data_IF_845653959132
#
_entry.id   IF_845653959132
#
_cell.length_a   1.000
_cell.length_b   1.000
_cell.length_c   1.000
_cell.angle_alpha   90.00
_cell.angle_beta   90.00
_cell.angle_gamma   90.00
#
_symmetry.space_group_name_H-M   'P 1'
#
loop_
_entity.id
_entity.type
_entity.pdbx_description
1 polymer ?
#
# COMPACT_ATOMS: atom_id res chain seq x y z
N UNK A 1 -19.27 24.58 -71.43
CA UNK A 1 -18.04 25.16 -70.90
C UNK A 1 -18.14 25.61 -70.01
N UNK A 2 -17.72 25.06 -69.00
CA UNK A 2 -17.64 26.21 -67.15
C UNK A 2 -17.70 24.97 -66.50
N UNK A 3 -17.03 24.34 -65.36
CA UNK A 3 -16.17 24.45 -64.59
C UNK A 3 -17.06 24.84 -63.45
N UNK A 4 -17.15 24.53 -62.12
CA UNK A 4 -16.70 23.53 -61.91
C UNK A 4 -17.21 23.30 -59.90
N UNK A 5 -16.97 22.25 -59.53
CA UNK A 5 -17.36 22.15 -57.99
C UNK A 5 -16.62 21.29 -56.91
N UNK A 6 -15.51 20.97 -56.33
CA UNK A 6 -15.02 19.84 -56.06
C UNK A 6 -15.39 19.39 -54.93
N UNK A 7 -15.69 17.41 -54.54
CA UNK A 7 -16.08 17.09 -53.72
C UNK A 7 -15.28 17.77 -52.12
N UNK A 8 -16.14 17.62 -51.04
CA UNK A 8 -14.87 17.64 -49.97
C UNK A 8 -14.52 16.46 -49.76
N UNK A 9 -13.07 16.19 -49.30
CA UNK A 9 -12.70 15.09 -48.71
C UNK A 9 -12.74 15.28 -47.31
N UNK A 10 -13.41 14.06 -46.69
CA UNK A 10 -13.55 13.91 -44.76
C UNK A 10 -12.43 12.97 -44.98
N UNK A 11 -11.97 13.93 -44.59
CA UNK A 11 -10.37 13.76 -43.54
C UNK A 11 -10.50 13.24 -42.42
N UNK A 12 -11.28 11.98 -41.97
CA UNK A 12 -11.98 11.64 -40.68
C UNK A 12 -10.36 10.51 -40.12
N UNK A 13 -9.81 10.75 -39.57
CA UNK A 13 -9.49 9.97 -38.03
C UNK A 13 -7.99 10.35 -38.23
N UNK A 14 -7.81 10.54 -36.28
CA UNK A 14 -6.67 9.74 -35.85
C UNK A 14 -6.00 10.64 -34.54
N UNK A 15 -6.60 10.81 -33.66
CA UNK A 15 -5.98 11.02 -31.85
C UNK A 15 -6.95 10.93 -31.32
N UNK A 16 -7.55 9.49 -30.44
CA UNK A 16 -7.51 9.28 -28.81
C UNK A 16 -7.31 7.93 -29.22
N UNK A 17 -5.90 7.82 -28.68
CA UNK A 17 -5.01 6.05 -28.34
C UNK A 17 -4.43 6.58 -26.74
N UNK A 18 -4.40 7.78 -26.52
CA UNK A 18 -3.20 8.24 -24.89
C UNK A 18 -3.75 8.77 -24.00
N UNK A 19 -4.80 8.65 -23.66
CA UNK A 19 -5.76 9.36 -22.52
C UNK A 19 -6.75 7.69 -21.55
N UNK A 20 -6.83 6.62 -22.59
CA UNK A 20 -7.63 5.32 -22.03
C UNK A 20 -6.70 4.78 -20.61
N UNK A 21 -5.05 5.31 -20.84
CA UNK A 21 -3.96 4.05 -20.22
C UNK A 21 -3.72 5.03 -19.09
N UNK A 22 -3.74 6.05 -19.36
CA UNK A 22 -3.67 6.86 -17.81
C UNK A 22 -5.31 7.13 -16.83
N UNK A 23 -5.85 7.24 -17.09
CA UNK A 23 -7.41 6.82 -16.49
C UNK A 23 -7.19 5.02 -15.91
N UNK A 24 -6.86 4.37 -16.61
CA UNK A 24 -6.59 2.79 -16.08
C UNK A 24 -5.26 3.04 -15.00
N UNK A 25 -4.56 3.86 -15.16
CA UNK A 25 -3.09 3.99 -14.28
C UNK A 25 -3.63 4.57 -12.79
N UNK A 26 -4.49 5.77 -13.00
CA UNK A 26 -5.00 6.27 -11.48
C UNK A 26 -6.29 5.42 -11.08
N UNK A 27 -7.27 4.75 -11.83
CA UNK A 27 -8.12 3.85 -10.99
C UNK A 27 -6.96 2.71 -9.75
N UNK A 28 -5.88 2.05 -10.67
CA UNK A 28 -5.04 1.19 -10.10
C UNK A 28 -3.98 1.84 -8.55
N UNK A 29 -3.91 3.28 -8.84
CA UNK A 29 -3.33 4.04 -7.56
C UNK A 29 -4.51 4.30 -6.58
N UNK A 30 -5.87 4.88 -6.62
CA UNK A 30 -6.55 4.74 -6.45
C UNK A 30 -7.54 3.64 -5.07
N UNK A 31 -7.43 2.41 -5.73
CA UNK A 31 -7.00 1.51 -4.96
C UNK A 31 -6.32 1.34 -3.65
N UNK A 32 -4.83 1.37 -3.48
CA UNK A 32 -3.69 1.52 -2.95
C UNK A 32 -4.48 1.98 -1.41
N UNK A 33 -4.73 3.51 -1.17
CA UNK A 33 -5.22 4.07 -0.22
C UNK A 33 -6.46 3.33 0.53
N UNK A 34 -7.05 2.33 -0.14
CA UNK A 34 -8.47 1.98 0.35
C UNK A 34 -8.08 0.54 0.96
N UNK A 35 -6.34 0.48 1.14
CA UNK A 35 -5.60 -1.10 1.94
C UNK A 35 -5.71 -1.10 2.92
N UNK A 36 -5.83 -1.67 4.10
CA UNK A 36 -4.61 -2.33 5.14
C UNK A 36 -3.97 -3.45 4.48
N UNK A 37 -2.86 -3.39 5.13
CA UNK A 37 -1.72 -4.07 4.58
C UNK A 37 -0.83 -4.76 5.69
N UNK A 38 -0.74 -5.96 5.69
CA UNK A 38 0.32 -6.75 6.23
C UNK A 38 1.51 -7.78 5.95
N UNK A 39 2.92 -7.07 6.33
CA UNK A 39 3.61 -7.59 5.93
C UNK A 39 4.03 -9.78 6.22
N UNK A 40 3.78 -10.29 5.03
CA UNK A 40 4.02 -11.70 5.55
C UNK A 40 5.08 -12.23 5.26
N UNK A 41 6.46 -11.46 5.35
CA UNK A 41 7.66 -12.52 5.31
C UNK A 41 8.73 -10.81 5.72
N UNK A 42 9.28 -11.34 6.42
CA UNK A 42 10.88 -10.01 6.70
C UNK A 42 11.59 -9.91 5.71
N UNK A 43 11.86 -8.56 5.61
CA UNK A 43 12.02 -7.94 4.61
C UNK A 43 13.65 -7.27 5.88
N UNK A 44 15.05 -7.77 5.02
CA UNK A 44 16.21 -7.20 5.73
C UNK A 44 16.70 -5.87 5.60
N UNK A 45 16.33 -5.19 4.52
CA UNK A 45 16.39 -3.88 3.72
C UNK A 45 17.49 -3.71 2.95
N UNK A 46 17.87 -4.98 2.44
CA UNK A 46 19.15 -5.39 1.93
C UNK A 46 19.69 -4.59 0.84
N UNK A 47 18.72 -3.65 -0.13
CA UNK A 47 19.11 -3.15 -0.90
C UNK A 47 18.72 -1.65 -0.86
N UNK A 48 19.23 -0.47 -1.43
CA UNK A 48 19.64 0.77 -1.73
C UNK A 48 17.94 1.34 -0.98
N UNK A 49 17.91 1.98 -0.40
CA UNK A 49 16.90 2.53 0.36
C UNK A 49 15.57 1.61 0.69
N UNK A 50 16.59 0.41 1.01
CA UNK A 50 15.55 -0.57 1.54
C UNK A 50 15.19 -0.47 3.03
N UNK A 51 13.39 -0.47 2.91
CA UNK A 51 13.03 -0.57 4.49
C UNK A 51 13.07 -1.92 4.90
N UNK A 52 13.57 -2.13 6.12
CA UNK A 52 13.63 -3.08 7.20
C UNK A 52 11.94 -3.16 7.53
N UNK A 53 11.26 -4.55 7.58
CA UNK A 53 10.13 -4.78 7.75
C UNK A 53 10.22 -6.37 8.47
N UNK A 54 9.26 -6.45 9.61
CA UNK A 54 8.96 -7.85 10.34
C UNK A 54 7.73 -7.95 9.97
N UNK A 55 7.30 -9.74 9.83
CA UNK A 55 6.39 -10.42 9.74
C UNK A 55 4.80 -9.48 10.42
N UNK A 56 3.95 -9.34 10.13
CA UNK A 56 3.04 -8.90 11.24
C UNK A 56 3.01 -7.52 11.28
N UNK A 57 3.72 -7.07 10.87
CA UNK A 57 4.30 -5.45 10.35
C UNK A 57 2.96 -4.74 9.33
N UNK A 58 2.42 -3.38 9.63
CA UNK A 58 1.35 -2.62 9.19
C UNK A 58 2.53 -1.95 8.12
N UNK A 59 2.01 -1.76 7.14
CA UNK A 59 3.11 -0.31 6.01
C UNK A 59 1.82 0.03 5.64
N UNK A 60 2.24 1.86 5.28
CA UNK A 60 1.64 2.24 4.14
C UNK A 60 2.57 2.74 2.93
N UNK A 61 1.63 2.33 2.20
CA UNK A 61 2.37 2.40 0.71
C UNK A 61 1.98 3.92 0.20
N UNK A 62 2.62 4.42 -0.42
CA UNK A 62 3.03 5.66 -0.85
C UNK A 62 2.89 5.94 -2.30
N UNK A 63 3.45 4.57 -2.83
CA UNK A 63 4.35 4.52 -4.44
C UNK A 63 4.53 2.80 -4.64
N UNK A 64 3.76 2.74 -6.09
CA UNK A 64 4.03 1.23 -6.48
C UNK A 64 4.60 1.31 -7.77
N UNK A 65 5.59 0.69 -8.00
CA UNK A 65 6.24 0.59 -9.04
C UNK A 65 6.59 -1.17 -9.15
N UNK A 66 6.67 -1.57 -10.73
CA UNK A 66 7.06 -2.92 -11.06
C UNK A 66 7.39 -3.70 -10.47
N UNK A 67 6.83 -4.91 -9.20
CA UNK A 67 7.37 -5.90 -7.84
C UNK A 67 7.94 -5.21 -7.03
N UNK A 68 7.84 -4.02 -6.49
CA UNK A 68 8.15 -2.92 -5.35
C UNK A 68 7.03 -2.18 -4.82
N UNK A 69 7.08 -1.65 -3.65
CA UNK A 69 6.83 -0.88 -2.85
C UNK A 69 7.52 0.17 -2.68
N UNK A 70 7.15 1.44 -1.88
CA UNK A 70 8.02 2.08 -1.75
C UNK A 70 6.41 3.18 -0.55
N UNK A 71 7.19 3.08 1.20
CA UNK A 71 6.09 3.47 1.59
C UNK A 71 6.88 3.13 3.14
N UNK A 72 6.25 3.74 4.20
CA UNK A 72 6.75 3.51 5.67
C UNK A 72 5.66 2.50 6.74
N UNK A 73 6.78 1.89 7.88
CA UNK A 73 5.82 0.98 8.85
C UNK A 73 5.36 1.72 9.32
N UNK A 74 3.91 1.21 10.24
CA UNK A 74 3.43 2.41 11.51
C UNK A 74 3.67 2.29 12.51
N UNK A 75 5.01 1.36 12.39
CA UNK A 75 5.62 1.44 13.58
C UNK A 75 6.70 2.99 13.83
N UNK A 76 6.99 3.09 12.62
CA UNK A 76 8.27 3.94 12.23
C UNK A 76 7.69 4.95 10.95
N UNK A 77 7.07 6.25 11.40
CA UNK A 77 6.34 6.46 10.21
C UNK A 77 7.36 7.64 9.59
N UNK A 78 8.69 7.87 10.36
CA UNK A 78 9.44 9.41 10.00
C UNK A 78 10.49 8.15 8.90
N UNK A 79 10.58 7.14 8.76
CA UNK A 79 11.62 6.15 8.20
C UNK A 79 10.55 6.04 6.95
N UNK A 80 10.61 6.05 5.29
CA UNK A 80 10.47 5.87 4.60
C UNK A 80 11.44 4.85 3.69
N UNK A 81 11.16 3.79 2.76
CA UNK A 81 12.23 3.18 1.76
C UNK A 81 11.22 2.39 0.62
N UNK A 82 12.08 1.34 0.45
CA UNK A 82 11.28 0.57 -0.67
C UNK A 82 11.41 -0.62 0.08
N UNK A 83 10.55 -1.85 -0.85
CA UNK A 83 10.29 -3.26 -0.03
C UNK A 83 9.47 -3.99 -1.55
N UNK A 84 9.66 -5.61 -1.35
CA UNK A 84 9.21 -5.85 -2.32
C UNK A 84 7.54 -6.45 -2.29
N UNK A 85 7.31 -5.98 -3.23
CA UNK A 85 5.76 -5.95 -3.35
C UNK A 85 5.19 -7.55 -3.05
N UNK A 86 5.55 -8.46 -3.29
CA UNK A 86 5.49 -10.29 -2.82
C UNK A 86 5.50 -10.35 -1.35
N UNK A 87 5.81 -9.56 -0.70
CA UNK A 87 5.98 -9.30 0.96
C UNK A 87 4.64 -8.80 1.32
N UNK A 88 3.99 -8.19 0.70
CA UNK A 88 3.11 -7.54 1.17
C UNK A 88 1.43 -8.28 0.86
N UNK A 89 0.96 -8.29 2.03
CA UNK A 89 -0.50 -8.80 1.77
C UNK A 89 -1.61 -7.70 1.85
N UNK A 90 -1.94 -6.77 0.73
CA UNK A 90 -3.11 -5.78 0.50
C UNK A 90 -4.58 -6.71 0.53
N UNK A 91 -5.03 -6.16 1.92
CA UNK A 91 -6.33 -6.43 2.53
C UNK A 91 -7.56 -5.03 1.91
N UNK A 92 -8.84 -5.57 1.94
CA UNK A 92 -9.53 -4.42 1.84
C UNK A 92 -10.00 -4.09 3.32
N UNK A 93 -9.55 -2.80 2.81
CA UNK A 93 -10.43 -1.43 3.85
C UNK A 93 -11.87 -0.83 3.51
N UNK A 94 -12.23 -0.29 4.09
CA UNK A 94 -13.39 0.35 4.19
C UNK A 94 -12.81 2.36 4.40
N UNK A 95 -12.68 2.63 3.69
CA UNK A 95 -12.17 4.20 4.08
C UNK A 95 -13.75 4.90 4.28
N UNK A 96 -13.94 5.48 5.59
CA UNK A 96 -14.94 6.12 6.06
C UNK A 96 -13.58 7.59 6.05
N UNK A 97 -14.71 8.63 5.89
CA UNK A 97 -14.70 10.00 5.78
C UNK A 97 -13.35 10.20 4.76
N UNK A 98 -13.62 10.13 3.64
CA UNK A 98 -12.71 10.84 2.86
C UNK A 98 -12.83 12.54 3.50
N UNK A 99 -11.42 12.86 3.82
CA UNK A 99 -11.20 14.17 4.48
C UNK A 99 -10.02 14.08 4.89
N UNK A 100 -9.56 15.16 5.74
CA UNK A 100 -8.56 15.76 7.05
C UNK A 100 -8.50 14.63 8.06
N UNK A 101 -9.58 14.14 8.14
CA UNK A 101 -9.97 12.57 9.34
C UNK A 101 -10.05 11.32 8.66
N UNK A 102 -9.53 11.00 7.35
CA UNK A 102 -9.65 9.80 7.09
C UNK A 102 -8.68 8.96 7.75
N UNK A 103 -10.07 7.89 7.90
CA UNK A 103 -10.15 6.80 9.01
C UNK A 103 -10.28 5.76 8.21
N UNK A 104 -8.96 4.75 8.02
CA UNK A 104 -8.52 3.28 7.63
C UNK A 104 -9.48 1.81 8.37
N UNK A 105 -10.33 1.73 8.09
CA UNK A 105 -10.98 0.59 9.17
C UNK A 105 -10.92 -0.58 8.60
N UNK A 106 -9.62 -1.49 8.79
CA UNK A 106 -9.94 -2.83 8.23
C UNK A 106 -11.21 -3.56 8.06
N UNK A 107 -11.20 -4.86 7.42
CA UNK A 107 -12.53 -5.21 7.46
C UNK A 107 -12.55 -6.54 8.35
N UNK A 108 -11.54 -6.77 9.01
CA UNK A 108 -11.08 -7.46 10.32
C UNK A 108 -12.20 -6.90 11.64
N UNK A 109 -13.27 -7.79 11.87
CA UNK A 109 -13.50 -7.39 13.60
C UNK A 109 -12.65 -6.87 14.52
N UNK A 110 -13.58 -5.72 15.12
CA UNK A 110 -12.64 -5.07 15.85
C UNK A 110 -12.14 -5.52 17.03
N UNK A 111 -13.48 -6.72 17.99
CA UNK A 111 -12.54 -7.65 18.83
C UNK A 111 -11.54 -8.04 18.88
N UNK A 112 -11.06 -8.60 17.16
CA UNK A 112 -10.06 -9.57 17.09
C UNK A 112 -9.24 -8.39 16.79
N UNK A 113 -8.97 -7.67 16.16
CA UNK A 113 -7.93 -6.90 16.21
C UNK A 113 -7.54 -6.19 17.21
N UNK A 114 -8.24 -6.23 18.44
CA UNK A 114 -8.20 -5.27 19.90
C UNK A 114 -7.34 -6.44 20.68
N UNK A 115 -7.91 -8.09 20.88
CA UNK A 115 -7.36 -8.70 21.38
C UNK A 115 -5.94 -9.27 20.76
N UNK A 116 -5.96 -9.23 19.57
CA UNK A 116 -4.95 -9.58 18.42
C UNK A 116 -3.77 -8.76 18.94
N UNK A 117 -4.12 -7.01 19.13
CA UNK A 117 -2.91 -6.53 19.81
C UNK A 117 -2.27 -6.31 20.98
N UNK A 118 -3.49 -6.69 21.94
CA UNK A 118 -3.62 -6.98 23.35
C UNK A 118 -2.22 -8.30 23.70
N UNK A 119 -2.53 -9.63 23.07
CA UNK A 119 -1.30 -10.40 22.79
C UNK A 119 -0.28 -10.12 22.13
N UNK A 120 -0.06 -8.94 21.58
CA UNK A 120 1.46 -8.89 20.47
C UNK A 120 1.95 -8.18 22.20
N UNK A 121 1.59 -7.22 22.63
CA UNK A 121 1.93 -6.04 23.75
C UNK A 121 2.36 -7.25 24.81
N UNK A 122 1.34 -8.01 25.60
CA UNK A 122 1.46 -9.09 26.46
C UNK A 122 2.99 -10.17 26.29
N UNK A 123 3.12 -10.62 24.79
CA UNK A 123 4.51 -11.45 24.29
C UNK A 123 5.65 -10.46 24.33
N UNK A 124 5.27 -9.60 24.03
CA UNK A 124 6.59 -8.69 24.30
C UNK A 124 6.84 -8.43 25.58
N UNK A 125 6.30 -8.43 26.57
CA UNK A 125 6.58 -8.27 27.82
C UNK A 125 6.52 -9.10 28.92
N UNK A 126 6.06 -10.34 28.36
CA UNK A 126 6.49 -11.44 28.94
C UNK A 126 7.94 -12.26 28.47
N UNK A 127 8.59 -12.05 27.08
CA UNK A 127 9.89 -12.09 26.69
C UNK A 127 11.00 -11.34 27.53
N UNK A 128 10.32 -10.07 27.56
CA UNK A 128 11.15 -9.26 28.90
C UNK A 128 11.33 -10.17 30.50
N UNK A 129 10.25 -9.93 30.62
CA UNK A 129 10.03 -11.11 32.25
C UNK A 129 11.14 -12.05 31.88
N UNK A 130 10.62 -12.68 31.02
CA UNK A 130 11.25 -14.34 30.80
C UNK A 130 12.84 -14.29 30.94
N UNK A 131 13.61 -13.32 30.48
CA UNK A 131 15.03 -13.09 30.11
C UNK A 131 15.43 -11.99 31.50
N UNK A 132 14.72 -11.34 32.19
CA UNK A 132 14.89 -10.58 33.39
C UNK A 132 15.08 -11.84 34.61
N UNK A 133 14.22 -12.86 34.48
CA UNK A 133 13.85 -13.64 35.84
C UNK A 133 15.04 -15.04 35.30
N UNK A 134 15.66 -14.63 34.07
CA UNK A 134 16.93 -15.62 34.21
C UNK A 134 18.28 -15.33 34.75
N UNK A 135 18.12 -14.04 34.99
CA UNK A 135 19.55 -13.40 36.20
C UNK A 135 19.72 -13.61 37.68
N UNK A 136 18.21 -14.28 38.05
CA UNK A 136 18.10 -14.53 39.58
C UNK A 136 18.20 -15.96 40.28
N UNK A 137 18.90 -16.93 39.25
CA UNK A 137 18.91 -17.94 39.72
C UNK A 137 20.78 -18.70 39.58
#
# INVERSE_FOLDING_TARGET
METGGMRESDGGNRETDGDNDKERERERESGIDDTDTDVICSFRGSVTQGLALEVGETVQILEKCEGWYRGFSTRKPNVKGVFPANYIHLKKAIVTNRGPHETVVPLEDPIVTEVTSTLQEWALLWKQLYVKHKVDL
#
